data_IF_838589727358
#
_entry.id   IF_838589727358
#
_cell.length_a   1.000
_cell.length_b   1.000
_cell.length_c   1.000
_cell.angle_alpha   90.00
_cell.angle_beta   90.00
_cell.angle_gamma   90.00
#
_symmetry.space_group_name_H-M   'P 1'
#
loop_
_entity.id
_entity.type
_entity.pdbx_description
1 polymer ?
#
# COMPACT_ATOMS: atom_id res chain seq x y z
N UNK A 1 -24.32 114.41 45.48
CA UNK A 1 -22.92 113.19 45.03
C UNK A 1 -24.07 111.93 45.37
N UNK A 2 -24.30 111.27 45.00
CA UNK A 2 -24.63 111.04 43.47
C UNK A 2 -26.36 110.01 43.19
N UNK A 3 -26.18 109.79 41.77
CA UNK A 3 -27.39 109.61 41.40
C UNK A 3 -27.33 108.18 40.07
N UNK A 4 -27.94 107.15 40.88
CA UNK A 4 -28.16 106.24 39.56
C UNK A 4 -29.30 105.21 40.17
N UNK A 5 -30.14 104.82 39.73
CA UNK A 5 -31.36 104.60 38.75
C UNK A 5 -31.16 103.62 37.35
N UNK A 6 -32.42 103.09 37.34
CA UNK A 6 -32.36 102.05 35.97
C UNK A 6 -31.99 101.10 36.29
N UNK A 7 -32.21 99.73 35.86
CA UNK A 7 -33.14 99.33 35.01
C UNK A 7 -34.51 97.74 35.53
N UNK A 8 -35.04 97.61 34.17
CA UNK A 8 -36.14 96.61 34.48
C UNK A 8 -35.27 95.42 34.03
N UNK A 9 -36.36 94.02 34.20
CA UNK A 9 -35.72 92.81 34.14
C UNK A 9 -36.59 92.69 33.44
N UNK A 10 -36.86 92.03 32.03
CA UNK A 10 -38.06 91.51 31.32
C UNK A 10 -37.78 89.86 31.13
N UNK A 11 -39.12 89.51 31.35
CA UNK A 11 -39.29 87.90 31.37
C UNK A 11 -39.16 87.69 29.76
N UNK A 12 -38.25 86.94 29.95
CA UNK A 12 -37.84 85.90 28.22
C UNK A 12 -38.82 84.90 28.35
N UNK A 13 -40.00 84.90 27.47
CA UNK A 13 -40.27 84.04 26.90
C UNK A 13 -39.17 82.99 26.05
N UNK A 14 -38.93 82.05 26.49
CA UNK A 14 -37.96 80.96 25.65
C UNK A 14 -38.76 80.62 24.36
N UNK A 15 -37.74 80.43 24.09
CA UNK A 15 -38.23 79.99 22.17
C UNK A 15 -38.94 78.87 21.95
N UNK A 16 -40.70 79.13 21.33
CA UNK A 16 -41.62 78.02 21.15
C UNK A 16 -40.73 77.03 20.12
N UNK A 17 -41.09 75.67 20.53
CA UNK A 17 -40.58 74.62 19.82
C UNK A 17 -41.12 74.67 18.27
N UNK A 18 -40.19 74.63 16.97
CA UNK A 18 -40.54 74.38 15.93
C UNK A 18 -41.55 73.13 15.39
N UNK A 19 -42.97 73.15 15.73
CA UNK A 19 -43.59 72.44 15.24
C UNK A 19 -43.92 71.42 13.90
N UNK A 20 -42.45 72.19 13.22
CA UNK A 20 -42.83 71.94 11.79
C UNK A 20 -42.07 70.94 11.85
N UNK A 21 -40.33 71.14 12.40
CA UNK A 21 -39.25 69.85 12.21
C UNK A 21 -40.11 68.63 12.97
N UNK A 22 -41.03 68.97 14.30
CA UNK A 22 -41.77 67.42 14.83
C UNK A 22 -42.85 66.71 13.97
N UNK A 23 -43.41 67.56 12.67
CA UNK A 23 -43.96 67.27 11.85
C UNK A 23 -43.28 66.54 10.76
N UNK A 24 -42.01 66.67 10.44
CA UNK A 24 -41.34 66.02 9.59
C UNK A 24 -40.54 64.40 9.82
N UNK A 25 -40.59 65.00 11.38
CA UNK A 25 -39.69 63.21 11.54
C UNK A 25 -40.78 62.73 11.65
N UNK A 26 -42.30 63.04 11.91
CA UNK A 26 -43.45 61.78 12.10
C UNK A 26 -43.53 60.92 10.32
N UNK A 27 -43.07 61.95 9.90
CA UNK A 27 -43.55 61.71 8.74
C UNK A 27 -42.29 60.67 8.06
N UNK A 28 -40.85 60.99 8.34
CA UNK A 28 -39.96 60.46 8.36
C UNK A 28 -40.30 58.82 8.79
N UNK A 29 -40.41 58.82 10.02
CA UNK A 29 -40.33 57.57 11.36
C UNK A 29 -41.24 56.92 10.06
N UNK A 30 -42.59 57.22 9.67
CA UNK A 30 -43.60 56.55 8.76
C UNK A 30 -43.40 56.27 7.98
N UNK A 31 -42.53 57.01 7.05
CA UNK A 31 -41.25 55.93 5.76
C UNK A 31 -40.63 55.60 6.26
N UNK A 32 -39.73 55.57 7.09
CA UNK A 32 -38.85 54.40 7.61
C UNK A 32 -39.61 53.45 7.52
N UNK A 33 -40.50 53.09 8.63
CA UNK A 33 -41.19 51.99 8.91
C UNK A 33 -41.78 50.98 8.14
N UNK A 34 -42.36 52.01 6.86
CA UNK A 34 -43.01 51.56 5.66
C UNK A 34 -42.33 51.06 4.73
N UNK A 35 -40.84 51.53 4.63
CA UNK A 35 -39.44 50.73 4.02
C UNK A 35 -39.20 49.59 4.73
N UNK A 36 -38.89 49.38 5.86
CA UNK A 36 -38.95 48.40 6.73
C UNK A 36 -39.97 47.31 6.78
N UNK A 37 -41.01 47.32 6.34
CA UNK A 37 -42.17 46.26 6.62
C UNK A 37 -41.72 46.04 5.26
N UNK A 38 -41.86 46.84 3.98
CA UNK A 38 -41.41 46.46 2.35
C UNK A 38 -39.84 45.29 2.50
N UNK A 39 -39.10 45.83 3.09
CA UNK A 39 -37.31 45.05 3.15
C UNK A 39 -38.13 43.44 3.45
N UNK A 40 -39.03 43.66 4.71
CA UNK A 40 -38.92 42.44 5.65
C UNK A 40 -39.98 41.38 4.78
N UNK A 41 -41.33 42.25 3.58
CA UNK A 41 -41.75 41.14 2.99
C UNK A 41 -40.88 40.50 2.12
N UNK A 42 -39.57 41.72 1.30
CA UNK A 42 -38.65 40.55 0.21
C UNK A 42 -38.00 39.15 1.20
N UNK A 43 -37.91 39.00 2.52
CA UNK A 43 -37.90 38.12 3.20
C UNK A 43 -38.50 36.82 3.39
N UNK A 44 -39.88 37.15 2.44
CA UNK A 44 -40.86 36.00 2.81
C UNK A 44 -40.69 35.22 1.57
N UNK A 45 -39.65 35.57 0.84
CA UNK A 45 -39.51 34.75 -0.49
C UNK A 45 -38.41 33.95 -0.47
N UNK A 46 -37.40 34.07 0.41
CA UNK A 46 -36.85 32.83 0.87
C UNK A 46 -37.56 31.23 1.40
N UNK A 47 -37.49 30.24 0.52
CA UNK A 47 -38.08 29.05 0.82
C UNK A 47 -37.57 28.48 2.47
N UNK A 48 -38.65 28.38 2.88
CA UNK A 48 -38.76 27.99 4.22
C UNK A 48 -37.80 26.94 5.01
N UNK A 49 -37.52 26.93 5.81
CA UNK A 49 -36.70 26.43 6.98
C UNK A 49 -36.68 24.58 6.90
N UNK A 50 -37.86 24.54 6.29
CA UNK A 50 -38.01 22.88 5.43
C UNK A 50 -36.90 22.90 4.79
N UNK A 51 -36.05 23.13 3.60
CA UNK A 51 -35.13 22.90 3.05
C UNK A 51 -33.44 22.85 3.92
N UNK A 52 -33.69 23.67 5.22
CA UNK A 52 -32.43 23.67 6.24
C UNK A 52 -32.51 22.22 6.84
N UNK A 53 -33.58 22.02 7.22
CA UNK A 53 -33.40 20.17 8.06
C UNK A 53 -32.84 19.17 6.68
N UNK A 54 -33.48 19.44 5.37
CA UNK A 54 -33.31 18.52 4.53
C UNK A 54 -31.65 18.21 4.37
N UNK A 55 -30.70 19.66 4.37
CA UNK A 55 -29.45 20.52 4.23
C UNK A 55 -28.62 19.60 5.94
N UNK A 56 -29.14 19.87 6.94
CA UNK A 56 -28.85 19.19 8.14
C UNK A 56 -29.08 17.78 7.87
N UNK A 57 -30.02 16.46 7.88
CA UNK A 57 -30.05 15.59 7.52
C UNK A 57 -28.58 14.86 6.73
N UNK A 58 -28.34 15.80 5.16
CA UNK A 58 -27.34 15.26 4.39
C UNK A 58 -26.34 15.49 5.12
N UNK A 59 -25.66 16.45 6.06
CA UNK A 59 -24.81 16.69 6.77
C UNK A 59 -24.49 15.55 7.38
N UNK A 60 -25.29 15.29 8.10
CA UNK A 60 -25.26 14.39 9.27
C UNK A 60 -24.89 12.76 8.64
N UNK A 61 -25.51 12.26 7.82
CA UNK A 61 -25.73 11.55 6.73
C UNK A 61 -24.39 11.32 6.18
N UNK A 62 -23.54 12.44 5.55
CA UNK A 62 -22.09 12.77 4.97
C UNK A 62 -21.55 12.64 6.73
N UNK A 63 -21.62 12.78 7.31
CA UNK A 63 -20.54 12.70 8.61
C UNK A 63 -20.19 11.07 8.82
N UNK A 64 -21.56 10.05 8.86
CA UNK A 64 -21.45 8.77 9.13
C UNK A 64 -20.58 8.13 8.29
N UNK A 65 -20.90 8.18 6.71
CA UNK A 65 -20.05 7.83 5.22
C UNK A 65 -18.95 7.92 5.70
N UNK A 66 -18.72 9.61 6.40
CA UNK A 66 -17.33 9.89 6.78
C UNK A 66 -16.38 9.00 7.58
N UNK A 67 -17.29 8.69 8.37
CA UNK A 67 -16.92 7.43 9.85
C UNK A 67 -16.16 6.18 9.00
N UNK A 68 -17.14 5.97 8.31
CA UNK A 68 -17.48 4.57 7.51
C UNK A 68 -16.65 3.72 6.87
N UNK A 69 -16.20 5.68 5.70
CA UNK A 69 -15.30 5.81 4.73
C UNK A 69 -14.02 5.37 5.47
N UNK A 70 -13.25 6.38 6.26
CA UNK A 70 -12.59 6.47 7.08
C UNK A 70 -12.12 4.81 7.72
N UNK A 71 -12.64 4.12 8.23
CA UNK A 71 -12.63 2.50 8.93
C UNK A 71 -12.64 2.09 7.98
N UNK A 72 -12.88 1.95 6.73
CA UNK A 72 -12.47 1.06 5.85
C UNK A 72 -11.35 1.43 4.78
N UNK A 73 -10.91 2.61 4.67
CA UNK A 73 -9.60 3.31 4.13
C UNK A 73 -8.23 2.67 5.36
N UNK A 74 -8.78 2.39 6.97
CA UNK A 74 -7.45 2.10 7.88
C UNK A 74 -8.03 0.63 7.52
N UNK A 75 -8.76 -0.09 7.65
CA UNK A 75 -8.65 -1.54 7.13
C UNK A 75 -7.72 -1.83 5.70
N UNK A 76 -8.28 -1.74 5.16
CA UNK A 76 -7.72 -1.77 4.01
C UNK A 76 -6.29 -1.19 3.68
N UNK A 77 -5.77 -0.27 4.06
CA UNK A 77 -4.24 0.32 4.40
C UNK A 77 -3.48 -0.77 5.56
N UNK A 78 -4.33 -1.47 6.13
CA UNK A 78 -3.40 -2.58 6.90
C UNK A 78 -3.26 -3.72 5.97
N UNK A 79 -4.30 -3.79 5.49
CA UNK A 79 -4.28 -5.33 4.24
C UNK A 79 -3.29 -4.88 3.35
N UNK A 80 -3.34 -3.99 2.78
CA UNK A 80 -2.36 -3.86 1.62
C UNK A 80 -0.83 -3.27 1.94
N UNK A 81 -0.39 -3.12 3.42
CA UNK A 81 0.89 -2.97 4.30
C UNK A 81 0.98 -4.82 4.70
N UNK A 82 0.13 -5.57 4.90
CA UNK A 82 0.72 -7.27 5.19
C UNK A 82 0.91 -7.71 3.63
N UNK A 83 0.18 -7.49 2.48
CA UNK A 83 0.52 -7.84 1.33
C UNK A 83 1.99 -7.19 0.58
N UNK A 84 2.30 -6.09 0.91
CA UNK A 84 3.50 -5.59 0.39
C UNK A 84 4.59 -6.44 1.37
N UNK A 85 4.12 -6.60 2.46
CA UNK A 85 5.41 -7.35 3.08
C UNK A 85 5.60 -8.61 2.70
N UNK A 86 4.54 -9.29 2.36
CA UNK A 86 4.35 -10.91 2.11
C UNK A 86 5.58 -11.00 0.78
N UNK A 87 4.37 -10.11 -0.31
CA UNK A 87 5.35 -9.78 -1.63
C UNK A 87 6.38 -9.72 -1.63
N UNK A 88 7.22 -9.06 -0.61
CA UNK A 88 8.57 -8.16 -0.72
C UNK A 88 9.29 -9.56 -0.22
N UNK A 89 8.90 -10.75 1.01
CA UNK A 89 9.51 -11.86 1.19
C UNK A 89 9.80 -13.06 0.30
N UNK A 90 8.41 -12.93 -0.73
CA UNK A 90 8.35 -13.69 -1.45
C UNK A 90 9.61 -13.57 -2.74
N UNK A 91 9.35 -12.30 -3.19
CA UNK A 91 10.64 -11.44 -4.32
C UNK A 91 11.67 -11.76 -3.27
N UNK A 92 12.56 -11.40 -2.67
CA UNK A 92 13.55 -11.81 -1.88
C UNK A 92 14.08 -13.30 -1.74
N UNK A 93 13.02 -14.30 -1.64
CA UNK A 93 12.90 -15.57 -1.77
C UNK A 93 13.31 -16.32 -2.72
N UNK A 94 12.52 -15.64 -3.95
CA UNK A 94 12.43 -15.95 -5.38
C UNK A 94 14.19 -15.61 -6.15
N UNK A 95 14.63 -14.73 -5.89
CA UNK A 95 15.95 -14.33 -6.11
C UNK A 95 16.97 -14.96 -5.67
N UNK A 96 16.85 -15.42 -4.58
CA UNK A 96 17.75 -16.32 -3.72
C UNK A 96 17.93 -17.82 -4.50
N UNK A 97 16.91 -18.50 -4.81
CA UNK A 97 16.13 -19.66 -5.37
C UNK A 97 17.14 -19.44 -6.86
N UNK A 98 16.65 -18.43 -7.32
CA UNK A 98 17.03 -17.93 -9.26
C UNK A 98 18.62 -18.22 -9.08
N UNK A 99 19.35 -17.38 -7.79
CA UNK A 99 20.29 -17.07 -8.07
C UNK A 99 21.21 -18.43 -7.69
N UNK A 100 20.96 -19.19 -7.18
CA UNK A 100 21.34 -20.81 -6.28
C UNK A 100 20.95 -22.05 -7.63
N UNK A 101 19.40 -21.65 -8.09
CA UNK A 101 19.82 -22.11 -9.56
C UNK A 101 20.99 -21.96 -10.61
N UNK A 102 21.09 -20.84 -10.89
CA UNK A 102 21.82 -20.22 -11.96
C UNK A 102 23.08 -21.27 -11.56
N UNK A 103 23.72 -20.72 -10.19
CA UNK A 103 24.97 -21.31 -10.04
C UNK A 103 25.17 -22.69 -10.40
N UNK A 104 24.34 -23.05 -9.83
CA UNK A 104 24.05 -24.77 -10.05
C UNK A 104 24.61 -25.45 -11.57
N UNK A 105 23.27 -24.61 -12.15
CA UNK A 105 23.82 -24.94 -13.34
C UNK A 105 24.74 -24.71 -13.91
N UNK A 106 25.56 -23.52 -14.14
CA UNK A 106 27.07 -23.53 -14.18
C UNK A 106 27.98 -24.28 -14.02
N UNK A 107 27.87 -24.75 -12.36
CA UNK A 107 28.97 -25.55 -11.45
C UNK A 107 28.99 -27.15 -12.25
N UNK A 108 27.19 -27.29 -12.70
CA UNK A 108 27.12 -28.80 -12.88
C UNK A 108 27.25 -29.14 -14.25
N UNK A 109 27.56 -27.79 -15.25
CA UNK A 109 27.61 -28.19 -16.69
C UNK A 109 29.08 -27.91 -16.57
N UNK A 110 29.84 -27.18 -15.80
CA UNK A 110 31.63 -27.34 -16.09
C UNK A 110 31.91 -28.52 -14.99
N UNK A 111 31.55 -29.27 -14.55
CA UNK A 111 31.45 -30.33 -13.58
C UNK A 111 31.62 -32.12 -15.13
N UNK A 112 30.01 -31.90 -15.64
CA UNK A 112 29.88 -32.73 -16.60
C UNK A 112 30.96 -32.73 -17.70
N UNK A 113 31.65 -31.23 -18.11
CA UNK A 113 32.35 -31.33 -19.19
C UNK A 113 33.70 -32.29 -18.24
N UNK A 114 34.48 -32.06 -17.19
CA UNK A 114 35.16 -31.82 -16.51
C UNK A 114 35.18 -34.08 -16.60
N UNK A 115 33.96 -34.34 -15.83
CA UNK A 115 33.71 -35.87 -15.95
C UNK A 115 33.27 -36.70 -17.53
N UNK A 116 33.71 -35.83 -18.35
CA UNK A 116 33.38 -36.39 -19.88
C UNK A 116 34.63 -36.15 -20.37
N UNK A 117 35.60 -36.08 -19.69
CA UNK A 117 37.02 -36.20 -19.84
C UNK A 117 37.74 -37.44 -19.95
N UNK A 118 37.28 -38.20 -18.92
CA UNK A 118 37.63 -39.32 -18.00
C UNK A 118 37.03 -40.51 -18.47
N UNK A 119 38.67 -41.17 -18.26
CA UNK A 119 38.42 -42.58 -19.24
C UNK A 119 38.85 -43.61 -18.79
N UNK A 120 39.37 -43.63 -17.72
CA UNK A 120 39.97 -44.54 -16.77
C UNK A 120 38.78 -44.34 -15.48
N UNK A 121 38.25 -45.97 -14.99
CA UNK A 121 37.39 -46.35 -14.03
C UNK A 121 38.01 -45.72 -12.78
N UNK A 122 39.46 -45.63 -12.32
CA UNK A 122 39.61 -45.21 -10.94
C UNK A 122 40.16 -43.67 -11.13
N UNK A 123 40.05 -42.57 -11.87
CA UNK A 123 40.08 -41.22 -12.22
C UNK A 123 39.01 -41.01 -11.36
N UNK A 124 39.29 -40.05 -10.37
CA UNK A 124 38.58 -38.71 -9.58
C UNK A 124 37.62 -38.16 -10.18
N UNK A 125 35.74 -38.34 -10.03
CA UNK A 125 34.77 -37.26 -10.75
C UNK A 125 34.95 -36.07 -9.90
N UNK A 126 34.21 -35.31 -10.89
CA UNK A 126 34.07 -34.15 -10.05
C UNK A 126 32.40 -34.08 -9.61
N UNK A 127 32.39 -33.94 -8.80
CA UNK A 127 31.04 -34.09 -7.58
C UNK A 127 29.70 -32.80 -7.87
N UNK A 128 28.85 -33.50 -8.67
CA UNK A 128 27.73 -32.32 -8.84
C UNK A 128 27.27 -31.56 -7.44
N UNK A 129 26.61 -30.49 -7.54
CA UNK A 129 25.82 -30.07 -6.95
C UNK A 129 24.48 -30.12 -6.76
N UNK A 130 23.97 -30.62 -5.45
CA UNK A 130 22.13 -30.22 -5.59
C UNK A 130 21.71 -28.98 -5.57
N UNK A 131 20.28 -29.04 -6.85
CA UNK A 131 19.53 -27.88 -7.36
C UNK A 131 19.48 -27.00 -6.37
N UNK A 132 19.24 -27.56 -4.73
CA UNK A 132 18.00 -26.73 -3.98
C UNK A 132 18.92 -25.91 -3.04
N UNK A 133 20.61 -26.34 -2.75
CA UNK A 133 21.15 -26.24 -2.11
C UNK A 133 22.70 -25.33 -2.21
N UNK A 134 22.68 -25.68 -3.94
CA UNK A 134 24.46 -25.29 -4.32
C UNK A 134 25.59 -25.87 -3.44
N UNK A 135 24.99 -27.28 -2.66
CA UNK A 135 26.29 -27.89 -2.19
C UNK A 135 26.70 -28.93 -2.97
N UNK A 136 27.58 -29.68 -2.80
CA UNK A 136 28.20 -30.77 -3.12
C UNK A 136 27.10 -32.16 -2.75
N UNK A 137 26.50 -32.96 -3.71
CA UNK A 137 26.03 -34.09 -3.22
C UNK A 137 26.32 -34.67 -2.25
N UNK A 138 25.98 -35.35 -1.42
CA UNK A 138 26.56 -36.14 -0.47
C UNK A 138 26.27 -37.78 -1.07
N UNK A 139 27.52 -38.46 -0.61
CA UNK A 139 27.72 -39.98 -1.57
C UNK A 139 27.82 -40.00 -2.87
N UNK A 140 28.17 -38.87 -3.50
CA UNK A 140 28.61 -38.77 -5.24
C UNK A 140 29.66 -39.70 -5.49
N UNK A 141 29.91 -40.43 -6.04
CA UNK A 141 30.48 -41.24 -7.06
C UNK A 141 31.90 -40.73 -6.98
N UNK A 142 32.93 -41.06 -6.50
CA UNK A 142 34.30 -40.48 -5.93
C UNK A 142 34.86 -40.78 -7.35
N UNK A 143 34.66 -42.03 -8.35
CA UNK A 143 35.34 -42.60 -9.42
C UNK A 143 33.93 -43.33 -10.09
N UNK A 144 34.53 -43.28 -11.33
CA UNK A 144 33.09 -44.45 -12.45
C UNK A 144 33.53 -45.77 -11.55
N UNK A 145 34.40 -46.70 -11.52
CA UNK A 145 34.21 -47.90 -10.39
C UNK A 145 33.63 -47.60 -9.28
N UNK A 146 33.49 -46.50 -8.46
CA UNK A 146 32.73 -46.40 -7.46
C UNK A 146 30.94 -46.36 -7.81
N UNK A 147 30.50 -45.44 -8.60
CA UNK A 147 29.45 -45.68 -9.95
C UNK A 147 28.94 -46.91 -9.56
N UNK A 148 29.96 -47.77 -10.57
CA UNK A 148 29.16 -49.28 -10.90
C UNK A 148 29.46 -49.80 -9.51
N UNK A 149 29.49 -49.47 -8.54
CA UNK A 149 29.46 -50.27 -7.15
C UNK A 149 28.38 -50.19 -6.15
N UNK A 150 27.87 -48.74 -6.34
CA UNK A 150 27.08 -48.35 -5.89
C UNK A 150 26.23 -48.94 -5.18
N UNK A 151 25.00 -48.71 -4.20
CA UNK A 151 23.81 -49.64 -3.79
C UNK A 151 22.87 -49.03 -4.45
N UNK A 152 21.86 -49.57 -4.97
CA UNK A 152 20.61 -48.58 -4.67
C UNK A 152 19.76 -47.64 -4.02
N UNK A 153 19.97 -47.64 -2.71
CA UNK A 153 19.82 -46.88 -1.62
C UNK A 153 20.98 -45.21 -2.12
N UNK A 154 21.93 -45.47 -1.80
CA UNK A 154 23.20 -44.29 -2.06
C UNK A 154 23.06 -44.24 -3.80
N UNK A 155 22.23 -44.53 -4.52
CA UNK A 155 22.22 -44.07 -5.68
C UNK A 155 20.79 -43.43 -6.27
N UNK A 156 19.83 -43.56 -5.43
CA UNK A 156 18.59 -42.36 -5.02
C UNK A 156 18.88 -41.69 -4.78
N UNK A 157 19.50 -41.45 -3.61
CA UNK A 157 20.25 -40.58 -2.47
C UNK A 157 20.31 -39.80 -3.66
N UNK A 158 21.59 -39.91 -4.65
CA UNK A 158 22.38 -39.06 -5.42
C UNK A 158 21.33 -38.58 -6.33
N UNK A 159 20.58 -39.67 -7.10
CA UNK A 159 19.42 -38.73 -8.59
C UNK A 159 18.49 -37.70 -7.88
N UNK A 160 18.11 -38.14 -6.86
CA UNK A 160 17.22 -37.63 -5.74
C UNK A 160 17.94 -35.77 -6.03
N UNK A 161 18.82 -35.90 -5.62
CA UNK A 161 19.40 -34.50 -5.60
C UNK A 161 19.95 -33.48 -7.35
N UNK A 162 19.70 -34.74 -7.81
CA UNK A 162 19.93 -34.12 -9.26
C UNK A 162 18.98 -33.90 -9.95
N UNK A 163 17.46 -34.20 -9.05
CA UNK A 163 15.98 -34.19 -9.65
C UNK A 163 16.18 -35.17 -10.64
N UNK A 164 16.61 -36.33 -10.74
CA UNK A 164 16.28 -38.00 -11.85
C UNK A 164 15.34 -38.53 -11.30
N UNK A 165 14.58 -38.90 -12.24
CA UNK A 165 14.14 -40.00 -12.05
C UNK A 165 14.70 -41.02 -10.79
N UNK A 166 14.17 -41.70 -9.92
CA UNK A 166 14.44 -42.93 -9.51
C UNK A 166 13.14 -44.72 -8.79
N UNK A 167 12.94 -44.40 -10.49
CA UNK A 167 12.15 -45.49 -11.22
C UNK A 167 13.01 -46.55 -11.75
N UNK A 168 12.70 -47.97 -12.38
CA UNK A 168 13.48 -48.66 -13.23
C UNK A 168 14.72 -49.77 -12.39
N UNK A 169 15.63 -50.68 -13.12
CA UNK A 169 16.02 -51.53 -12.22
C UNK A 169 17.80 -50.50 -11.91
N UNK A 170 18.41 -51.52 -10.70
CA UNK A 170 19.43 -50.78 -10.45
C UNK A 170 20.94 -50.63 -12.04
N UNK A 171 20.70 -51.56 -12.82
CA UNK A 171 21.36 -51.11 -13.62
C UNK A 171 21.10 -49.80 -14.64
N UNK A 172 19.76 -49.76 -15.37
CA UNK A 172 19.38 -48.55 -15.48
C UNK A 172 19.59 -47.08 -15.03
N UNK A 173 19.70 -47.15 -13.61
CA UNK A 173 19.57 -45.93 -12.91
C UNK A 173 21.26 -46.11 -12.81
N UNK A 174 22.02 -46.92 -12.47
CA UNK A 174 23.75 -46.42 -12.88
C UNK A 174 24.12 -46.05 -14.54
N UNK A 175 23.20 -46.68 -15.11
CA UNK A 175 23.80 -45.87 -16.70
C UNK A 175 23.15 -44.48 -17.15
N UNK A 176 22.07 -44.14 -16.58
CA UNK A 176 21.15 -42.82 -16.47
C UNK A 176 21.93 -41.99 -15.68
N UNK A 177 22.53 -42.03 -14.34
CA UNK A 177 23.47 -41.63 -13.61
C UNK A 177 24.72 -41.54 -14.24
N UNK A 178 25.16 -42.50 -14.33
CA UNK A 178 26.68 -42.08 -15.76
C UNK A 178 26.27 -41.06 -17.18
N UNK A 179 25.15 -41.21 -17.55
CA UNK A 179 25.12 -40.43 -18.90
C UNK A 179 24.90 -38.92 -18.31
N UNK A 180 23.85 -38.85 -17.75
CA UNK A 180 23.92 -37.60 -16.61
C UNK A 180 24.77 -36.64 -16.27
N UNK A 181 25.86 -37.29 -15.58
CA UNK A 181 27.44 -36.62 -15.17
C UNK A 181 28.38 -36.85 -16.38
N UNK A 182 27.97 -36.96 -17.29
CA UNK A 182 28.71 -36.96 -18.48
C UNK A 182 29.78 -37.63 -18.94
N UNK A 183 29.77 -39.30 -18.21
CA UNK A 183 30.97 -39.73 -18.46
C UNK A 183 30.32 -40.74 -19.80
N UNK A 184 31.70 -41.15 -20.40
CA UNK A 184 31.47 -42.23 -21.79
C UNK A 184 30.63 -43.26 -21.24
N UNK A 185 29.89 -44.23 -22.25
CA UNK A 185 29.65 -45.50 -22.12
C UNK A 185 31.16 -46.43 -22.01
N UNK A 186 30.98 -47.46 -21.90
CA UNK A 186 31.77 -48.90 -20.64
C UNK A 186 31.83 -50.16 -21.63
#
# INVERSE_FOLDING_TARGET
MANVDFDQAELELGEQPNMGALTDGFKQAATGLSQASSELEKFRNIPPIAESSAILNQLSQMQSIMQQTQEHIQRNHQQTQQEIRDLRQNIDQLRSDVMIGFQTIEFNSVARLQNSAVRRSNVPLVAMRDYRTNTNIPNFPATSAHLSNMSGRALNDVLTALNLPTNGTLAEKKQQLRLYIGLPDV
#
